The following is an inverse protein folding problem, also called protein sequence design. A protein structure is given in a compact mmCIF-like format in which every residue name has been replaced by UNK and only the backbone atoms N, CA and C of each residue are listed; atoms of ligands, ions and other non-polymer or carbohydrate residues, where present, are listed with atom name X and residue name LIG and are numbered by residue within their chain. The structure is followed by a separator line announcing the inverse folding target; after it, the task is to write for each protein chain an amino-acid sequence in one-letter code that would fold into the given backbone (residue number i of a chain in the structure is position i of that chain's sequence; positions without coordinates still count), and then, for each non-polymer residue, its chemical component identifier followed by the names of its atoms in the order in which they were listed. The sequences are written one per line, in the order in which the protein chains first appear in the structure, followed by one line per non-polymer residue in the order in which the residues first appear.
data_IF_201674545935
#
_entry.id   IF_201674545935
#
_cell.length_a   1.000
_cell.length_b   1.000
_cell.length_c   1.000
_cell.angle_alpha   90.00
_cell.angle_beta   90.00
_cell.angle_gamma   90.00
#
_symmetry.space_group_name_H-M   'P 1'
#
loop_
_entity.id
_entity.type
_entity.pdbx_description
1 polymer ?
#
# COMPACT_ATOMS: atom_id res chain seq x y z
N UNK A 1 14.82 -24.17 -23.04
CA UNK A 1 14.23 -24.84 -24.25
C UNK A 1 12.75 -24.13 -24.34
N UNK A 2 11.41 -24.94 -23.68
CA UNK A 2 10.49 -24.95 -23.19
C UNK A 2 9.21 -23.62 -23.58
N UNK A 3 10.35 -22.58 -22.85
CA UNK A 3 9.51 -21.31 -22.93
C UNK A 3 9.18 -20.92 -24.48
N UNK A 4 10.50 -21.03 -25.20
CA UNK A 4 10.39 -20.86 -26.68
C UNK A 4 9.37 -21.71 -27.52
N UNK A 5 9.44 -22.99 -26.90
CA UNK A 5 8.49 -23.52 -27.89
C UNK A 5 6.76 -23.61 -26.78
N UNK A 6 6.48 -22.75 -25.92
CA UNK A 6 5.27 -22.33 -25.84
C UNK A 6 5.02 -20.99 -26.24
N UNK A 7 5.86 -20.26 -26.30
CA UNK A 7 5.84 -18.73 -27.33
C UNK A 7 5.45 -19.15 -28.50
N UNK A 8 6.45 -19.86 -29.33
CA UNK A 8 6.23 -20.78 -30.52
C UNK A 8 4.41 -21.13 -30.94
N UNK A 9 4.05 -21.81 -29.79
CA UNK A 9 3.07 -22.48 -30.17
C UNK A 9 1.52 -21.52 -29.09
N UNK A 10 2.11 -20.32 -29.21
CA UNK A 10 1.41 -19.29 -28.68
C UNK A 10 0.73 -18.37 -29.74
N UNK A 11 2.36 -18.43 -30.55
CA UNK A 11 2.19 -17.36 -31.51
C UNK A 11 1.44 -18.06 -32.82
N UNK A 12 1.51 -19.82 -32.90
CA UNK A 12 1.16 -20.38 -33.87
C UNK A 12 -0.14 -19.91 -33.56
N UNK A 13 -0.81 -20.32 -32.63
CA UNK A 13 -2.66 -20.21 -32.30
C UNK A 13 -3.23 -19.09 -32.05
N UNK A 14 -2.43 -18.00 -31.93
CA UNK A 14 -2.80 -16.64 -31.52
C UNK A 14 -2.45 -15.31 -32.59
N UNK A 15 -1.33 -15.70 -33.08
CA UNK A 15 -0.77 -14.73 -34.25
C UNK A 15 0.00 -14.32 -33.47
N UNK A 16 1.34 -13.75 -34.12
CA UNK A 16 2.63 -12.83 -33.54
C UNK A 16 1.79 -11.27 -33.57
N UNK A 17 0.87 -10.96 -34.32
CA UNK A 17 0.66 -9.66 -34.88
C UNK A 17 0.04 -9.34 -32.77
N UNK A 18 -1.33 -10.11 -33.19
CA UNK A 18 -2.01 -10.66 -31.82
C UNK A 18 -1.31 -10.49 -30.58
N UNK A 19 -0.42 -11.60 -30.39
CA UNK A 19 0.45 -11.19 -29.01
C UNK A 19 0.98 -10.00 -28.67
N UNK A 20 1.85 -9.45 -29.72
CA UNK A 20 2.48 -7.55 -29.57
C UNK A 20 1.01 -6.63 -29.36
N UNK A 21 0.19 -6.68 -30.23
CA UNK A 21 -1.17 -6.11 -29.55
C UNK A 21 -1.56 -6.16 -28.21
N UNK A 22 -1.56 -7.26 -27.73
CA UNK A 22 -2.20 -7.63 -26.22
C UNK A 22 -1.47 -6.82 -25.38
N UNK A 23 0.07 -7.14 -25.47
CA UNK A 23 1.28 -6.94 -24.84
C UNK A 23 1.32 -5.44 -24.67
N UNK A 24 1.29 -4.76 -26.20
CA UNK A 24 1.19 -3.08 -26.25
C UNK A 24 0.12 -2.85 -25.50
N UNK A 25 -1.03 -2.88 -25.51
CA UNK A 25 -2.04 -2.51 -24.85
C UNK A 25 -2.11 -2.57 -23.74
N UNK A 26 -1.56 -3.74 -22.99
CA UNK A 26 -1.57 -4.07 -21.10
C UNK A 26 -0.46 -3.21 -21.09
N UNK A 27 0.67 -3.08 -21.93
CA UNK A 27 1.87 -1.91 -20.86
C UNK A 27 1.04 -0.21 -20.97
N UNK A 28 0.54 -0.19 -22.47
CA UNK A 28 -0.13 1.54 -22.88
C UNK A 28 -1.62 1.37 -21.51
N UNK A 29 -2.06 0.73 -21.28
CA UNK A 29 -2.78 0.87 -19.81
C UNK A 29 -1.94 1.01 -18.81
N UNK A 30 -1.08 0.04 -18.39
CA UNK A 30 -0.74 -0.17 -17.04
C UNK A 30 0.68 1.66 -17.12
N UNK A 31 0.98 1.74 -17.89
CA UNK A 31 1.45 3.39 -18.22
C UNK A 31 0.29 4.24 -17.89
N UNK A 32 -0.65 4.28 -18.31
CA UNK A 32 -2.26 5.31 -18.28
C UNK A 32 -2.31 5.68 -16.89
N UNK A 33 -2.54 3.74 -16.18
CA UNK A 33 -3.10 3.70 -14.51
C UNK A 33 -1.58 4.40 -13.87
N UNK A 34 -0.71 4.15 -14.26
CA UNK A 34 0.40 4.97 -13.68
C UNK A 34 0.50 6.31 -13.59
N UNK A 35 0.75 7.55 -14.95
CA UNK A 35 0.19 8.24 -14.86
C UNK A 35 -1.10 9.02 -13.99
N UNK A 36 -2.38 8.26 -14.12
CA UNK A 36 -3.05 8.86 -13.42
C UNK A 36 -2.96 8.92 -12.24
N UNK A 37 -2.50 7.78 -11.51
CA UNK A 37 -2.51 7.66 -9.94
C UNK A 37 -1.32 8.61 -9.46
N UNK A 38 -0.23 8.82 -10.00
CA UNK A 38 0.68 9.51 -9.74
C UNK A 38 0.27 11.61 -9.58
N UNK A 39 -0.48 11.75 -10.87
CA UNK A 39 -1.20 12.76 -11.18
C UNK A 39 -1.98 13.22 -10.38
N UNK A 40 -3.13 12.38 -9.86
CA UNK A 40 -3.91 12.52 -9.02
C UNK A 40 -3.66 12.48 -7.63
N UNK A 41 -3.38 11.84 -7.23
CA UNK A 41 -3.13 11.46 -5.99
C UNK A 41 -1.61 11.75 -5.49
N UNK A 42 -1.45 13.08 -5.94
CA UNK A 42 0.25 13.94 -5.11
C UNK A 42 0.79 13.78 -3.55
N UNK A 43 -0.53 12.97 -2.57
CA UNK A 43 -0.15 13.08 -1.27
C UNK A 43 -0.60 11.47 -0.90
N UNK A 44 -0.23 10.89 -0.35
CA UNK A 44 -0.10 9.66 -0.14
C UNK A 44 0.05 9.34 1.25
N UNK A 45 -0.94 8.60 1.97
CA UNK A 45 -0.23 8.31 3.13
C UNK A 45 -0.73 6.63 3.62
N UNK A 46 -0.23 6.20 4.42
CA UNK A 46 0.11 4.86 5.40
C UNK A 46 -0.04 5.14 6.99
N UNK A 47 -0.96 4.36 7.28
CA UNK A 47 -1.64 4.66 8.86
C UNK A 47 -1.12 3.26 9.42
N UNK A 48 -0.32 2.61 10.77
CA UNK A 48 -0.34 1.62 11.62
C UNK A 48 -0.66 1.86 13.20
N UNK A 49 -1.92 1.28 13.14
CA UNK A 49 -2.49 1.66 14.71
C UNK A 49 -1.83 0.33 15.27
N UNK A 50 -0.84 0.83 16.43
CA UNK A 50 -0.22 -0.25 17.77
C UNK A 50 -1.29 0.11 19.03
N UNK A 51 -1.74 -0.72 19.56
CA UNK A 51 -2.42 -1.03 21.29
C UNK A 51 -1.25 -1.27 21.89
N UNK A 52 -1.04 -0.45 22.71
CA UNK A 52 0.20 -0.47 23.85
C UNK A 52 -0.44 -1.23 25.21
N UNK A 53 -1.98 -1.57 25.27
CA UNK A 53 -2.57 -2.31 26.37
C UNK A 53 -3.14 -3.78 26.34
N UNK A 54 -3.04 -3.10 24.62
CA UNK A 54 -4.22 -4.56 24.44
C UNK A 54 -4.21 -5.83 24.41
N UNK A 55 -4.70 -6.73 25.35
CA UNK A 55 -4.31 -8.30 25.53
C UNK A 55 -5.32 -9.54 24.95
N UNK A 56 -6.36 -8.57 24.17
CA UNK A 56 -7.17 -9.40 23.53
C UNK A 56 -8.04 -8.52 22.52
N UNK A 57 -8.45 -8.91 21.54
CA UNK A 57 -9.19 -9.03 20.25
C UNK A 57 -10.11 -7.62 20.30
N UNK A 58 -11.08 -7.75 21.63
CA UNK A 58 -11.78 -7.23 21.61
C UNK A 58 -11.50 -5.87 22.36
N UNK A 59 -10.30 -5.70 22.42
CA UNK A 59 -9.42 -4.20 23.01
C UNK A 59 -9.62 -3.41 22.06
N UNK A 60 -9.55 -3.72 20.90
CA UNK A 60 -9.10 -3.27 19.72
C UNK A 60 -10.23 -2.33 19.23
N UNK A 61 -11.72 -2.82 20.14
CA UNK A 61 -12.95 -2.08 19.27
C UNK A 61 -13.02 -1.09 20.89
N UNK A 62 -12.53 -1.18 22.59
CA UNK A 62 -12.86 -0.44 23.21
C UNK A 62 -12.40 1.15 22.36
N UNK A 63 -13.24 2.08 22.70
CA UNK A 63 -12.56 3.37 22.42
C UNK A 63 -11.87 4.09 23.63
N UNK A 64 -12.10 3.59 25.17
CA UNK A 64 -11.67 4.36 26.01
C UNK A 64 -9.80 3.45 25.78
N UNK A 65 -9.40 2.85 25.33
CA UNK A 65 -8.19 2.56 25.45
C UNK A 65 -7.09 3.48 24.60
N UNK A 66 -5.70 3.12 24.97
CA UNK A 66 -4.83 4.50 24.48
C UNK A 66 -4.07 3.72 23.09
N UNK A 67 -4.23 4.03 22.59
CA UNK A 67 -3.71 3.97 20.54
C UNK A 67 -2.76 5.09 20.30
N UNK A 68 -1.59 4.46 19.92
CA UNK A 68 -0.47 4.91 19.25
C UNK A 68 -0.82 4.89 17.69
N UNK A 69 -0.86 5.85 17.31
CA UNK A 69 -0.65 5.58 15.24
C UNK A 69 0.47 6.13 14.86
N UNK A 70 1.09 5.41 14.17
CA UNK A 70 2.22 5.83 13.00
C UNK A 70 1.45 6.62 11.84
N UNK A 71 1.41 7.72 11.47
CA UNK A 71 1.07 8.00 10.36
C UNK A 71 2.48 8.55 9.09
N UNK A 72 2.33 7.73 8.05
CA UNK A 72 3.69 8.14 7.29
C UNK A 72 3.06 9.12 5.66
N UNK A 73 3.47 9.86 5.79
CA UNK A 73 2.98 10.97 4.26
C UNK A 73 3.80 11.18 3.32
N UNK A 74 3.30 11.17 2.19
CA UNK A 74 4.33 10.67 1.61
C UNK A 74 4.13 11.66 0.30
N UNK A 75 5.10 12.80 -0.72
CA UNK A 75 4.76 13.16 -1.95
C UNK A 75 5.08 12.32 -2.69
N UNK A 76 3.44 11.60 -3.05
CA UNK A 76 3.70 10.76 -4.85
C UNK A 76 3.56 11.33 -5.87
N UNK A 77 4.14 12.91 -5.99
CA UNK A 77 4.12 13.56 -7.18
C UNK A 77 5.99 13.77 -7.49
N UNK A 78 5.98 14.31 -9.26
CA UNK A 78 7.31 14.66 -9.07
C UNK A 78 7.04 16.07 -8.96
N UNK A 79 6.41 16.85 -8.42
CA UNK A 79 7.15 18.23 -7.92
C UNK A 79 6.61 18.48 -6.73
N UNK A 80 7.53 19.59 -6.00
CA UNK A 80 7.54 19.53 -4.78
C UNK A 80 5.85 20.45 -4.45
N UNK A 81 5.07 20.08 -2.76
CA UNK A 81 3.89 20.55 -2.53
C UNK A 81 4.45 21.75 -1.75
N UNK A 82 3.76 22.42 -1.82
CA UNK A 82 4.18 24.21 -0.99
C UNK A 82 2.93 24.11 -0.07
N UNK A 83 2.87 24.67 1.04
CA UNK A 83 1.76 25.38 1.84
C UNK A 83 0.79 25.69 1.15
N UNK A 84 0.33 26.49 0.53
CA UNK A 84 -0.23 26.87 -0.63
C UNK A 84 -1.30 26.28 -1.32
N UNK A 85 -0.17 24.92 -1.76
CA UNK A 85 -1.41 23.86 -2.68
C UNK A 85 -1.93 22.96 -1.69
N UNK A 86 -2.12 23.23 0.02
CA UNK A 86 -2.48 22.23 0.86
C UNK A 86 -3.73 22.94 1.50
N UNK A 87 -5.11 23.08 0.81
CA UNK A 87 -5.98 23.60 1.90
C UNK A 87 -6.56 23.75 3.27
N UNK A 88 -5.86 21.43 3.57
CA UNK A 88 -6.11 21.72 4.68
C UNK A 88 -5.31 20.17 4.72
N UNK A 89 -4.68 20.13 5.78
CA UNK A 89 -4.25 18.64 6.28
C UNK A 89 -4.61 18.52 7.74
N UNK A 90 -5.35 17.85 7.80
CA UNK A 90 -5.51 17.54 9.58
C UNK A 90 -6.34 16.03 9.81
N UNK A 91 -5.33 15.42 10.90
CA UNK A 91 -5.78 13.98 11.88
C UNK A 91 -6.79 14.51 12.68
N UNK A 92 -7.80 13.37 12.08
CA UNK A 92 -9.37 13.18 13.32
C UNK A 92 -9.24 11.95 13.83
N UNK A 93 -9.59 12.06 15.29
CA UNK A 93 -9.72 11.28 16.46
C UNK A 93 -11.27 11.09 16.48
N UNK A 94 -11.89 10.05 16.58
CA UNK A 94 -13.29 9.81 16.84
C UNK A 94 -13.21 10.05 18.58
N UNK A 95 -12.07 9.57 18.82
CA UNK A 95 -11.68 9.94 20.60
C UNK A 95 -11.24 11.46 20.73
N UNK A 96 -10.22 11.73 21.45
CA UNK A 96 -9.41 12.58 21.46
C UNK A 96 -7.71 12.12 21.01
N UNK A 97 -7.01 13.02 20.93
CA UNK A 97 -5.56 13.29 20.53
C UNK A 97 -4.68 13.77 21.53
N UNK A 98 -4.42 13.21 22.49
CA UNK A 98 -2.98 13.64 23.93
C UNK A 98 -2.04 13.97 23.10
N UNK A 99 -1.17 13.52 22.33
CA UNK A 99 -0.46 14.59 21.76
C UNK A 99 0.05 13.37 20.38
N UNK A 100 1.22 14.31 19.61
CA UNK A 100 1.65 14.23 18.05
C UNK A 100 3.41 14.05 18.60
N UNK A 101 4.26 13.29 18.25
CA UNK A 101 5.66 12.90 17.98
C UNK A 101 6.39 12.86 16.90
N UNK A 102 6.96 13.91 16.48
CA UNK A 102 7.48 14.04 15.04
C UNK A 102 8.51 13.11 14.98
N UNK A 103 8.43 12.39 14.50
CA UNK A 103 9.48 10.75 14.08
C UNK A 103 10.39 11.63 13.02
N UNK A 104 9.97 12.14 11.64
CA UNK A 104 10.79 12.47 10.90
C UNK A 104 10.27 13.90 10.23
N UNK A 105 10.91 14.81 10.59
CA UNK A 105 10.68 16.11 10.20
C UNK A 105 10.46 16.68 8.72
N UNK A 106 10.12 17.83 8.36
CA UNK A 106 10.17 18.69 7.11
C UNK A 106 10.60 19.86 7.52
N UNK A 107 11.00 21.10 6.72
CA UNK A 107 10.55 22.01 7.11
C UNK A 107 9.46 22.98 7.31
N UNK A 108 9.56 23.53 8.02
CA UNK A 108 8.32 24.12 8.88
C UNK A 108 7.24 23.65 9.03
N UNK A 109 7.44 22.40 9.38
CA UNK A 109 6.59 21.10 10.35
C UNK A 109 5.81 22.09 11.57
N UNK A 110 4.94 21.97 11.45
CA UNK A 110 4.16 22.34 12.61
C UNK A 110 2.70 21.40 12.64
N UNK A 111 2.53 21.19 14.20
CA UNK A 111 1.05 20.77 14.85
C UNK A 111 0.59 21.35 15.48
N UNK A 112 -0.86 21.56 15.41
CA UNK A 112 -1.71 22.25 15.96
C UNK A 112 -2.92 21.44 16.68
N UNK A 113 -2.63 20.72 18.04
CA UNK A 113 -3.71 19.97 18.61
C UNK A 113 -5.04 21.08 19.26
N UNK A 114 -6.14 20.30 18.99
CA UNK A 114 -7.45 21.10 19.60
C UNK A 114 -7.92 19.62 19.45
N UNK A 115 -8.25 19.11 20.50
CA UNK A 115 -9.00 17.84 21.33
C UNK A 115 -8.77 16.83 20.79
N UNK A 116 -9.75 16.81 19.35
CA UNK A 116 -10.06 15.55 18.36
C UNK A 116 -9.27 15.80 16.80
N UNK A 117 -8.93 17.44 16.81
CA UNK A 117 -8.43 17.40 15.67
C UNK A 117 -6.80 18.07 16.09
N UNK A 118 -5.90 17.50 15.03
CA UNK A 118 -4.80 18.65 14.28
C UNK A 118 -4.26 18.89 13.44
N UNK A 119 -4.36 19.61 13.41
CA UNK A 119 -3.89 20.58 12.28
C UNK A 119 -2.28 20.50 11.77
N UNK A 120 -1.86 20.16 10.60
CA UNK A 120 -0.51 20.06 10.33
C UNK A 120 -0.52 20.92 9.10
N UNK A 121 1.14 21.97 9.31
CA UNK A 121 0.85 22.86 8.34
C UNK A 121 3.03 22.72 8.09
N UNK A 122 3.32 22.55 6.85
CA UNK A 122 4.58 22.65 6.64
C UNK A 122 4.94 23.33 5.55
N UNK A 123 5.81 24.13 5.11
CA UNK A 123 6.64 24.89 3.83
C UNK A 123 6.39 24.05 2.57
N UNK A 124 7.63 23.34 3.00
CA UNK A 124 7.33 22.35 1.30
C UNK A 124 7.54 20.94 1.51
N UNK A 125 7.11 20.44 0.98
CA UNK A 125 7.03 18.83 0.81
C UNK A 125 7.50 18.47 -0.80
N UNK A 126 9.03 18.01 -0.76
CA UNK A 126 9.29 17.50 -2.06
C UNK A 126 9.65 16.28 -2.28
N UNK A 127 9.61 15.90 -3.89
CA UNK A 127 9.04 14.11 -4.05
C UNK A 127 10.08 12.89 -3.71
N UNK A 128 10.79 13.52 -2.90
CA UNK A 128 11.80 12.40 -1.92
C UNK A 128 11.48 12.14 -0.16
N UNK A 129 10.81 13.60 0.02
CA UNK A 129 10.55 13.71 1.17
C UNK A 129 9.11 13.30 1.64
N UNK A 130 9.22 12.48 3.27
CA UNK A 130 8.11 11.91 3.83
C UNK A 130 8.32 12.69 4.89
N UNK A 131 6.66 12.77 5.80
CA UNK A 131 6.52 13.25 7.21
C UNK A 131 6.09 11.65 7.63
N UNK A 132 6.63 11.26 8.96
CA UNK A 132 6.47 10.26 10.04
C UNK A 132 6.16 10.99 11.15
N UNK A 133 4.47 10.49 11.62
CA UNK A 133 4.31 11.43 12.73
C UNK A 133 3.95 10.14 13.50
N UNK A 134 3.85 10.60 14.92
CA UNK A 134 3.17 9.15 15.67
C UNK A 134 2.31 9.75 16.84
N UNK A 135 0.78 9.90 16.62
CA UNK A 135 0.03 10.09 17.12
C UNK A 135 -0.38 9.19 18.48
N UNK A 136 -0.38 9.72 19.77
CA UNK A 136 -1.33 9.22 20.75
C UNK A 136 -2.63 9.95 20.81
N UNK A 137 -3.41 8.72 20.78
CA UNK A 137 -4.82 8.69 20.93
C UNK A 137 -5.88 7.77 21.23
N UNK A 138 -7.04 8.13 21.36
CA UNK A 138 -8.33 7.06 21.88
C UNK A 138 -9.10 7.49 20.57
N UNK A 139 -9.83 5.77 20.21
CA UNK A 139 -11.09 5.51 19.27
C UNK A 139 -9.74 5.75 18.17
N UNK A 140 -11.04 5.80 16.80
CA UNK A 140 -9.97 5.76 15.18
C UNK A 140 -9.44 6.84 14.88
N UNK A 141 -8.28 6.88 14.09
CA UNK A 141 -7.44 7.86 13.46
C UNK A 141 -7.97 8.33 11.88
N UNK A 142 -8.58 9.16 11.38
CA UNK A 142 -8.58 9.63 9.83
C UNK A 142 -7.95 10.47 9.38
N UNK A 143 -6.77 10.63 8.40
CA UNK A 143 -5.81 11.91 8.10
C UNK A 143 -7.30 12.27 6.71
N UNK A 144 -7.67 13.56 7.62
CA UNK A 144 -7.82 14.72 6.35
C UNK A 144 -7.41 15.69 5.42
N UNK A 145 -7.64 15.46 4.00
CA UNK A 145 -7.07 16.62 3.80
C UNK A 145 -7.62 16.95 2.01
N UNK A 146 -6.85 18.17 1.79
CA UNK A 146 -7.43 18.53 0.33
C UNK A 146 -6.08 19.21 -0.37
N UNK A 147 -4.74 19.03 -1.20
CA UNK A 147 -4.34 19.62 -2.33
C UNK A 147 -5.18 19.95 -3.46
N UNK A 148 -5.15 21.48 -3.73
CA UNK A 148 -5.61 21.90 -4.67
C UNK A 148 -5.82 21.78 -5.79
N UNK A 149 -4.67 20.81 -6.32
CA UNK A 149 -4.80 20.31 -7.44
C UNK A 149 -5.62 19.11 -7.73
N UNK A 150 -5.46 18.19 -6.76
CA UNK A 150 -5.87 16.89 -6.96
C UNK A 150 -6.74 16.28 -6.15
N UNK A 151 -6.70 17.14 -5.10
CA UNK A 151 -8.63 16.68 -4.20
C UNK A 151 -7.87 15.92 -2.94
N UNK A 152 -8.65 14.79 -2.50
CA UNK A 152 -8.01 14.40 -1.42
C UNK A 152 -7.19 13.74 -1.27
N UNK A 153 -6.60 13.26 -0.44
CA UNK A 153 -5.18 12.66 -0.07
C UNK A 153 -5.63 10.68 -0.28
N UNK A 154 -4.78 9.83 -0.80
CA UNK A 154 -4.98 8.51 -0.93
C UNK A 154 -4.10 7.77 0.51
N UNK A 155 -5.24 7.00 0.99
CA UNK A 155 -4.73 6.31 1.96
C UNK A 155 -4.06 5.29 1.29
N UNK A 156 -2.96 4.66 1.03
CA UNK A 156 -1.78 3.63 -0.25
C UNK A 156 -2.73 2.49 0.07
N UNK A 157 -3.10 1.82 1.17
CA UNK A 157 -4.08 0.58 0.88
C UNK A 157 -5.20 0.64 1.19
N UNK A 158 -6.53 1.12 0.11
CA UNK A 158 -7.50 1.39 -0.12
C UNK A 158 -7.71 -0.03 -0.26
N UNK A 159 -9.24 -0.12 1.16
CA UNK A 159 -9.86 -1.43 0.78
C UNK A 159 -9.80 -2.46 -0.12
N UNK A 160 -10.14 -1.56 -1.36
CA UNK A 160 -9.73 -2.24 -2.42
C UNK A 160 -8.55 -3.01 -2.71
N UNK A 161 -8.06 -2.70 -2.51
CA UNK A 161 -6.84 -3.39 -2.77
C UNK A 161 -6.31 -4.62 -1.83
N UNK A 162 -6.95 -4.20 -1.02
CA UNK A 162 -6.65 -5.56 0.00
C UNK A 162 -7.32 -6.49 -0.05
N UNK A 163 -8.83 -6.19 -0.94
CA UNK A 163 -9.66 -7.08 -1.74
C UNK A 163 -9.43 -7.64 -2.15
N UNK A 164 -8.54 -6.82 -3.22
CA UNK A 164 -8.39 -7.67 -4.59
C UNK A 164 -6.90 -8.08 -4.22
N UNK A 165 -6.16 -8.11 -3.62
CA UNK A 165 -4.86 -9.15 -2.93
C UNK A 165 -5.46 -10.31 -2.70
N UNK A 166 -6.83 -10.13 -1.44
CA UNK A 166 -7.49 -11.59 -1.15
C UNK A 166 -7.85 -12.32 -2.33
N UNK A 167 -8.44 -11.67 -3.38
CA UNK A 167 -9.14 -12.51 -4.32
C UNK A 167 -7.67 -13.09 -5.23
N UNK A 168 -6.84 -12.52 -5.02
CA UNK A 168 -5.87 -13.02 -5.98
C UNK A 168 -4.82 -14.21 -5.63
N UNK A 169 -4.51 -14.04 -3.82
CA UNK A 169 -4.43 -15.25 -3.07
C UNK A 169 -4.98 -16.21 -3.13
N UNK A 170 -6.77 -16.24 -3.05
CA UNK A 170 -7.72 -17.55 -3.05
C UNK A 170 -7.63 -18.03 -4.60
N UNK A 171 -7.67 -16.78 -5.04
CA UNK A 171 -7.03 -17.91 -6.46
C UNK A 171 -6.00 -18.30 -7.11
N UNK A 172 -5.10 -18.07 -6.62
CA UNK A 172 -3.83 -18.46 -7.22
C UNK A 172 -3.62 -20.09 -6.38
N UNK A 173 -4.26 -19.78 -4.85
CA UNK A 173 -4.19 -21.06 -3.81
C UNK A 173 -5.28 -22.28 -4.38
N UNK A 174 -6.14 -21.93 -4.63
CA UNK A 174 -7.08 -22.50 -5.82
C UNK A 174 -6.59 -23.15 -6.67
N UNK A 175 -5.58 -22.41 -7.76
CA UNK A 175 -5.07 -22.77 -9.09
C UNK A 175 -4.50 -23.96 -8.48
N UNK A 176 -3.80 -23.46 -7.70
CA UNK A 176 -2.85 -24.41 -6.87
C UNK A 176 -2.90 -26.09 -6.57
N UNK A 177 -4.36 -26.18 -5.65
CA UNK A 177 -5.21 -27.08 -5.62
C UNK A 177 -5.63 -28.39 -6.73
N UNK A 178 -6.25 -27.27 -7.42
CA UNK A 178 -6.32 -28.15 -8.58
C UNK A 178 -5.39 -28.29 -9.49
N UNK A 179 -4.32 -27.48 -9.52
CA UNK A 179 -3.30 -28.44 -10.12
C UNK A 179 -2.50 -29.78 -10.04
N UNK A 180 -2.33 -29.56 -8.43
CA UNK A 180 -2.10 -30.29 -7.45
C UNK A 180 -3.15 -32.00 -7.93
N UNK A 181 -4.42 -31.34 -7.29
CA UNK A 181 -5.16 -32.47 -7.59
C UNK A 181 -5.79 -33.38 -9.03
N UNK A 182 -5.74 -32.34 -9.83
CA UNK A 182 -5.20 -32.87 -11.34
C UNK A 182 -4.16 -33.72 -11.80
N UNK A 183 -3.35 -33.79 -11.43
CA UNK A 183 -1.99 -33.93 -11.33
C UNK A 183 -1.70 -35.37 -10.70
N UNK A 184 -2.19 -35.41 -9.05
CA UNK A 184 -2.48 -36.67 -8.78
C UNK A 184 -3.20 -38.00 -9.12
N UNK A 185 -3.99 -37.18 -10.23
CA UNK A 185 -4.70 -38.57 -10.87
C UNK A 185 -4.49 -38.91 -12.00
N UNK A 186 -3.27 -38.76 -12.40
CA UNK A 186 -2.57 -39.35 -13.86
C UNK A 186 -1.48 -39.81 -13.44
N UNK A 187 -1.62 -41.74 -14.23
CA UNK A 187 -0.68 -42.24 -13.73
C UNK A 187 1.07 -41.59 -14.23
N UNK A 188 1.07 -40.55 -15.23
CA UNK A 188 1.98 -40.20 -15.27
C UNK A 188 2.31 -38.31 -14.74
N UNK A 189 2.13 -37.82 -13.74
CA UNK A 189 2.34 -36.53 -13.64
C UNK A 189 3.54 -36.27 -13.95
N UNK A 190 3.13 -34.77 -15.21
CA UNK A 190 4.06 -33.85 -15.96
C UNK A 190 4.31 -33.17 -14.97
N UNK A 191 5.43 -33.64 -14.01
CA UNK A 191 5.49 -32.59 -12.61
C UNK A 191 6.48 -30.88 -13.07
N UNK A 192 6.92 -31.09 -14.61
CA UNK A 192 7.57 -29.64 -15.44
C UNK A 192 6.21 -28.63 -15.22
N UNK A 193 4.85 -28.84 -15.43
CA UNK A 193 3.81 -28.35 -16.34
C UNK A 193 3.18 -27.79 -14.38
N UNK A 194 3.12 -28.39 -13.80
CA UNK A 194 3.33 -27.69 -12.50
C UNK A 194 3.83 -26.65 -11.98
N UNK A 195 5.27 -26.99 -11.93
CA UNK A 195 6.43 -26.21 -11.45
C UNK A 195 5.89 -24.81 -12.59
N UNK A 196 5.79 -24.92 -13.90
CA UNK A 196 5.58 -23.51 -14.91
C UNK A 196 4.44 -22.61 -14.59
N UNK A 197 3.32 -23.53 -14.02
CA UNK A 197 2.13 -22.80 -13.35
C UNK A 197 2.67 -22.00 -12.03
N UNK A 198 3.09 -22.78 -11.53
CA UNK A 198 3.56 -21.69 -10.14
C UNK A 198 4.42 -21.02 -9.85
N UNK A 199 5.83 -20.98 -10.81
CA UNK A 199 6.27 -19.77 -11.74
C UNK A 199 5.72 -18.87 -12.15
N UNK A 200 4.75 -19.03 -12.99
CA UNK A 200 3.97 -17.83 -13.59
C UNK A 200 3.07 -17.15 -12.75
N UNK A 201 2.27 -18.01 -11.52
CA UNK A 201 1.21 -17.43 -10.75
C UNK A 201 2.49 -16.46 -9.87
N UNK A 202 3.40 -16.73 -9.19
CA UNK A 202 4.35 -16.05 -8.54
C UNK A 202 4.93 -15.01 -9.42
N UNK A 203 4.90 -15.10 -10.44
CA UNK A 203 5.49 -13.88 -11.28
C UNK A 203 4.48 -12.77 -11.38
N UNK A 204 3.31 -13.42 -11.58
CA UNK A 204 2.31 -12.66 -11.56
C UNK A 204 1.73 -11.91 -10.15
N UNK A 205 2.03 -12.42 -9.12
CA UNK A 205 2.25 -11.60 -7.55
C UNK A 205 3.51 -10.85 -7.59
N UNK A 206 4.34 -11.64 -7.80
CA UNK A 206 5.26 -10.18 -8.24
C UNK A 206 5.37 -9.00 -9.15
N UNK A 207 4.70 -9.04 -9.73
CA UNK A 207 4.62 -7.92 -10.70
C UNK A 207 3.57 -7.34 -10.13
N UNK A 208 2.49 -7.52 -9.43
CA UNK A 208 0.84 -6.99 -8.89
C UNK A 208 1.75 -6.11 -7.67
N UNK A 209 3.12 -6.71 -6.57
CA UNK A 209 3.76 -6.27 -5.77
C UNK A 209 4.58 -4.92 -6.46
N UNK A 210 5.16 -5.61 -7.24
CA UNK A 210 5.98 -4.36 -7.55
C UNK A 210 5.53 -2.99 -8.55
N UNK A 211 4.15 -3.23 -9.19
CA UNK A 211 3.29 -2.25 -9.52
C UNK A 211 2.63 -1.59 -8.14
N UNK A 212 1.96 -1.98 -7.25
CA UNK A 212 1.87 -1.28 -5.70
C UNK A 212 2.94 -0.53 -5.17
N UNK A 213 4.62 -1.20 -5.05
CA UNK A 213 5.76 -0.28 -4.60
C UNK A 213 5.57 0.46 -5.42
N UNK A 214 5.22 0.69 -7.01
CA UNK A 214 5.47 2.41 -7.69
C UNK A 214 4.78 3.25 -7.59
N UNK A 215 3.13 2.46 -7.81
CA UNK A 215 1.95 3.81 -7.23
C UNK A 215 1.94 4.24 -6.08
N UNK A 216 2.25 3.65 -4.78
CA UNK A 216 1.89 4.07 -3.63
C UNK A 216 3.39 4.23 -2.89
N UNK A 217 3.29 4.57 -1.19
CA UNK A 217 4.22 4.39 -0.30
C UNK A 217 5.42 2.85 -0.37
N UNK A 218 6.42 3.28 -1.07
CA UNK A 218 7.66 1.99 -1.25
C UNK A 218 7.83 1.52 0.14
N UNK A 219 7.83 -0.32 0.14
CA UNK A 219 7.86 -0.91 1.47
C UNK A 219 8.75 -0.14 2.43
N UNK A 220 9.98 -0.31 1.58
CA UNK A 220 10.87 0.09 2.69
C UNK A 220 11.15 1.07 3.82
N UNK A 221 10.10 2.02 3.27
CA UNK A 221 9.96 3.07 3.99
C UNK A 221 9.08 3.12 5.25
N UNK A 222 7.45 1.97 4.30
CA UNK A 222 6.59 1.70 5.28
C UNK A 222 7.15 0.59 6.23
N UNK A 223 8.12 -0.20 6.09
CA UNK A 223 8.31 -0.98 7.03
C UNK A 223 9.34 -0.71 7.99
N UNK A 224 9.91 0.46 7.78
CA UNK A 224 11.16 0.93 8.30
C UNK A 224 10.66 2.26 9.33
N UNK A 225 9.01 2.70 8.67
CA UNK A 225 8.65 3.55 10.15
C UNK A 225 7.24 3.47 10.42
N UNK A 226 6.37 2.59 9.83
CA UNK A 226 5.39 2.18 10.52
C UNK A 226 5.31 0.88 11.24
N UNK A 227 5.72 -0.07 11.10
CA UNK A 227 6.23 -1.18 11.73
C UNK A 227 6.47 -1.01 12.99
N UNK A 228 6.02 -1.66 14.22
CA UNK A 228 6.82 -1.93 15.59
C UNK A 228 8.68 -2.42 14.87
N UNK A 229 9.63 -1.80 16.15
CA UNK A 229 10.62 -2.66 15.24
C UNK A 229 10.44 -4.03 16.35
N UNK A 230 9.85 -4.03 17.34
CA UNK A 230 9.69 -5.30 17.94
C UNK A 230 7.92 -5.67 17.85
N UNK A 231 8.34 -7.62 17.41
CA UNK A 231 6.53 -8.17 16.88
C UNK A 231 5.81 -7.58 18.19
N UNK A 232 6.39 -7.62 19.48
CA UNK A 232 5.70 -7.43 20.96
C UNK A 232 5.50 -6.17 21.35
N UNK A 233 5.71 -5.25 20.83
CA UNK A 233 5.55 -4.33 21.17
C UNK A 233 6.12 -3.88 22.10
N UNK A 234 7.57 -4.62 22.59
CA UNK A 234 8.58 -3.99 23.82
C UNK A 234 8.53 -2.51 23.68
N UNK A 235 9.32 -1.94 22.56
CA UNK A 235 9.61 -0.73 22.18
C UNK A 235 8.69 0.69 22.61
N UNK A 236 7.92 0.21 23.26
CA UNK A 236 7.52 1.20 24.34
C UNK A 236 6.77 0.60 25.60
N UNK A 237 7.27 -0.46 26.36
CA UNK A 237 7.43 -0.88 27.76
C UNK A 237 8.62 -0.63 28.19
N UNK A 238 9.27 0.88 27.98
CA UNK A 238 10.36 1.79 28.95
C UNK A 238 9.97 2.42 29.50
#
# INVERSE_FOLDING_TARGET
MEILNILNKSIKTFGIGNIISIITFLIGLFISYYFYFKSFYRLVYSTNTICKSCKKISDWSNPENMFSTRILIYNNGRKTISTEQINKLEIISSGKIDNIIIVKNVEGLSTNIDKKTAKLNFENLDSTDFIVLEVAHNGNINLKGRVVETGKLLHTEPRNWIILNGFFVIFITLMLFYNMYTILGIENPDTWLFTLNFVVLYGIFMVIRFIHKLLFIPDSLSNRYLETKDKWSLEFNK
#
